data_IF_440212825024
#
_entry.id   IF_440212825024
#
_cell.length_a   1.000
_cell.length_b   1.000
_cell.length_c   1.000
_cell.angle_alpha   90.00
_cell.angle_beta   90.00
_cell.angle_gamma   90.00
#
_symmetry.space_group_name_H-M   'P 1'
#
loop_
_entity.id
_entity.type
_entity.pdbx_description
1 polymer ?
#
# COMPACT_ATOMS: atom_id res chain seq x y z
N UNK A 1 0.84 17.35 -11.60
CA UNK A 1 0.93 17.14 -10.47
C UNK A 1 0.41 15.69 -9.81
N UNK A 2 0.68 15.29 -9.23
CA UNK A 2 -0.30 13.49 -8.66
C UNK A 2 -0.99 14.70 -7.64
N UNK A 3 -2.11 14.03 -7.03
CA UNK A 3 -3.46 13.70 -6.21
C UNK A 3 -3.68 12.73 -6.24
N UNK A 4 -3.24 12.29 -4.91
CA UNK A 4 -3.87 11.62 -4.14
C UNK A 4 -5.31 11.36 -3.21
N UNK A 5 -6.17 11.16 -3.43
CA UNK A 5 -7.49 11.57 -2.53
C UNK A 5 -7.64 10.19 -1.34
N UNK A 6 -7.59 10.81 -0.10
CA UNK A 6 -7.89 10.04 0.92
C UNK A 6 -9.19 10.46 1.37
N UNK A 7 -10.07 8.85 1.72
CA UNK A 7 -11.12 8.97 1.77
C UNK A 7 -11.36 8.88 3.54
N UNK A 8 -11.99 10.44 3.91
CA UNK A 8 -12.38 10.22 5.49
C UNK A 8 -13.78 9.37 5.05
N UNK A 9 -13.48 8.51 6.65
CA UNK A 9 -14.73 7.26 7.22
C UNK A 9 -15.52 8.71 8.04
N UNK A 10 -16.68 8.56 7.46
CA UNK A 10 -17.80 9.95 8.10
C UNK A 10 -18.86 8.79 9.22
N UNK A 11 -18.99 7.49 8.57
CA UNK A 11 -19.49 6.54 9.72
C UNK A 11 -18.43 4.92 9.65
N UNK A 12 -18.19 4.75 11.27
CA UNK A 12 -17.57 3.32 11.17
C UNK A 12 -17.83 2.89 12.12
N UNK A 13 -17.42 1.41 11.85
CA UNK A 13 -17.26 0.05 13.09
C UNK A 13 -16.72 -0.71 12.63
N UNK A 14 -16.20 -1.60 13.81
CA UNK A 14 -15.02 -2.56 13.88
C UNK A 14 -14.13 -2.44 14.90
N UNK A 15 -13.31 -3.37 14.83
CA UNK A 15 -12.14 -3.20 15.70
C UNK A 15 -10.97 -1.66 15.64
N UNK A 16 -11.44 -1.20 14.45
CA UNK A 16 -10.36 -0.16 14.20
C UNK A 16 -10.99 1.09 15.03
N UNK A 17 -11.91 1.17 15.61
CA UNK A 17 -12.05 2.15 16.55
C UNK A 17 -11.74 1.69 18.17
N UNK A 18 -11.27 0.45 18.16
CA UNK A 18 -10.62 0.18 19.48
C UNK A 18 -9.31 0.79 19.54
N UNK A 19 -8.88 1.32 18.25
CA UNK A 19 -7.10 1.08 18.17
C UNK A 19 -6.89 0.48 17.66
N UNK A 20 -6.67 -0.36 16.73
CA UNK A 20 -6.00 -1.50 16.13
C UNK A 20 -5.52 -0.84 14.61
N UNK A 21 -6.22 0.39 14.04
CA UNK A 21 -5.42 1.15 13.36
C UNK A 21 -6.16 2.48 13.79
N UNK A 22 -4.97 3.41 14.45
CA UNK A 22 -5.91 4.47 15.09
C UNK A 22 -5.40 5.79 14.21
N UNK A 23 -4.29 5.63 12.99
CA UNK A 23 -4.05 6.89 12.32
C UNK A 23 -4.68 6.27 10.81
N UNK A 24 -5.56 5.47 10.83
CA UNK A 24 -6.00 4.96 9.36
C UNK A 24 -5.55 3.85 8.48
N UNK A 25 -5.90 2.97 7.52
CA UNK A 25 -5.22 2.34 6.88
C UNK A 25 -4.50 2.57 5.36
N UNK A 26 -3.77 2.16 5.52
CA UNK A 26 -2.55 2.55 4.05
C UNK A 26 -3.42 1.31 2.88
N UNK A 27 -3.64 1.53 1.62
CA UNK A 27 -4.10 0.07 1.22
C UNK A 27 -2.87 0.01 -0.28
N UNK A 28 -2.71 -1.12 0.25
CA UNK A 28 -1.52 -1.73 -0.98
C UNK A 28 -2.19 -3.05 -1.50
N UNK A 29 -3.09 -3.11 -2.20
CA UNK A 29 -3.99 -4.33 -2.37
C UNK A 29 -3.86 -3.62 -4.27
N UNK A 30 -4.51 -4.99 -4.53
CA UNK A 30 -4.21 -5.21 -6.00
C UNK A 30 -5.79 -4.06 -6.80
N UNK A 31 -6.33 -3.84 -6.12
CA UNK A 31 -7.15 -2.72 -6.35
C UNK A 31 -6.89 -1.46 -7.44
N UNK A 32 -7.99 -1.15 -7.40
CA UNK A 32 -7.57 0.27 -8.89
C UNK A 32 -7.83 1.52 -7.51
N UNK A 33 -8.12 1.66 -6.45
CA UNK A 33 -7.77 2.38 -5.42
C UNK A 33 -6.70 2.37 -4.43
N UNK A 34 -6.02 1.08 -4.67
CA UNK A 34 -5.01 1.19 -3.88
C UNK A 34 -3.94 2.16 -4.30
N UNK A 35 -2.44 2.79 -3.27
CA UNK A 35 -2.16 3.27 -3.24
C UNK A 35 -0.81 3.14 -4.79
N UNK A 36 -0.31 2.10 -4.83
CA UNK A 36 0.56 1.84 -5.78
C UNK A 36 -0.17 2.18 -7.19
N UNK A 37 -1.47 1.11 -7.47
CA UNK A 37 -1.94 1.36 -8.50
C UNK A 37 -2.67 2.64 -8.94
N UNK A 38 -3.06 3.12 -8.27
CA UNK A 38 -3.12 5.07 -8.17
C UNK A 38 -1.80 5.75 -9.04
N UNK A 39 -0.26 5.32 -8.39
CA UNK A 39 0.06 5.90 -8.98
C UNK A 39 0.78 5.34 -10.19
N UNK A 40 0.44 4.29 -10.39
CA UNK A 40 0.75 3.40 -11.77
C UNK A 40 0.02 3.96 -12.60
N UNK A 41 -0.79 4.33 -12.49
CA UNK A 41 -1.92 4.69 -13.38
C UNK A 41 -1.77 5.77 -13.73
N UNK A 42 -1.18 6.67 -12.88
CA UNK A 42 -1.38 8.32 -13.20
C UNK A 42 0.33 8.27 -14.04
N UNK A 43 1.02 6.99 -14.13
CA UNK A 43 2.06 6.58 -14.75
C UNK A 43 3.53 7.48 -14.39
N UNK A 44 3.47 7.70 -12.97
CA UNK A 44 4.19 7.91 -12.10
C UNK A 44 5.60 7.04 -11.90
N UNK A 45 5.49 5.75 -11.46
CA UNK A 45 5.92 4.64 -11.02
C UNK A 45 5.38 3.31 -12.07
N UNK A 46 6.02 2.28 -11.54
CA UNK A 46 6.04 0.95 -11.75
C UNK A 46 4.65 0.26 -10.82
N UNK A 47 4.25 -0.46 -11.51
CA UNK A 47 2.86 -0.85 -10.22
C UNK A 47 3.64 -2.36 -9.47
N UNK A 48 4.61 -1.68 -8.18
CA UNK A 48 4.80 -2.10 -7.81
C UNK A 48 5.91 -1.73 -6.46
N UNK A 49 5.41 -2.18 -5.32
CA UNK A 49 6.35 -1.92 -4.44
C UNK A 49 7.32 -2.36 -3.57
N UNK A 50 8.22 -2.38 -2.61
CA UNK A 50 8.89 -3.07 -1.80
C UNK A 50 9.05 -2.27 0.07
N UNK A 51 9.19 -2.86 0.58
CA UNK A 51 9.15 -2.97 2.26
C UNK A 51 10.77 -3.07 2.71
N UNK A 52 10.79 -2.40 3.42
CA UNK A 52 11.88 -2.63 4.40
C UNK A 52 11.99 -2.75 6.12
N UNK A 53 12.02 -3.84 6.81
CA UNK A 53 11.43 -3.68 8.57
C UNK A 53 12.96 -3.69 8.70
N UNK A 54 12.99 -2.93 10.13
CA UNK A 54 14.30 -2.98 11.01
C UNK A 54 14.22 -3.06 12.00
N UNK A 55 15.17 -4.08 12.55
CA UNK A 55 15.37 -4.58 13.84
C UNK A 55 14.52 -3.91 15.02
N UNK A 56 15.00 -2.59 14.85
CA UNK A 56 14.53 -1.14 16.23
C UNK A 56 12.98 -0.91 15.48
N UNK A 57 12.14 -1.57 15.11
CA UNK A 57 10.67 -1.16 14.84
C UNK A 57 10.78 0.01 13.33
N UNK A 58 11.78 -0.09 13.16
CA UNK A 58 11.54 1.39 12.33
C UNK A 58 11.49 0.66 10.42
N UNK A 59 11.14 1.08 9.33
CA UNK A 59 10.99 0.53 8.03
C UNK A 59 10.79 2.06 7.28
N UNK A 60 10.76 1.29 5.55
CA UNK A 60 10.64 1.94 4.85
C UNK A 60 9.51 1.40 3.46
N UNK A 61 8.79 2.10 3.17
CA UNK A 61 8.32 1.44 2.13
C UNK A 61 8.58 2.47 0.42
N UNK A 62 8.88 1.74 -0.41
CA UNK A 62 9.47 2.41 -1.86
C UNK A 62 7.87 1.64 -2.88
N UNK A 63 7.83 2.95 -3.59
CA UNK A 63 6.96 2.73 -4.72
C UNK A 63 7.45 2.91 -5.76
N UNK A 64 7.48 1.27 -6.86
CA UNK A 64 7.94 1.39 -8.35
C UNK A 64 9.00 0.95 -8.19
N UNK A 65 9.49 0.61 -7.08
CA UNK A 65 10.59 -0.08 -6.50
C UNK A 65 11.06 -1.41 -6.98
N UNK A 66 11.35 -2.28 -7.23
CA UNK A 66 11.95 -3.69 -7.30
C UNK A 66 12.44 -4.02 -6.49
N UNK A 67 13.20 -3.52 -5.62
CA UNK A 67 14.14 -3.64 -4.56
C UNK A 67 15.34 -4.46 -4.59
N UNK A 68 16.15 -4.98 -3.60
CA UNK A 68 17.54 -5.29 -3.75
C UNK A 68 17.45 -7.00 -5.02
N UNK A 69 18.51 -7.20 -5.65
CA UNK A 69 18.31 -8.76 -6.50
C UNK A 69 18.38 -9.56 -5.03
N UNK A 70 18.87 -9.49 -3.87
CA UNK A 70 18.53 -10.68 -3.03
C UNK A 70 17.25 -10.59 -2.28
N UNK A 71 16.88 -9.86 -2.36
CA UNK A 71 15.37 -9.49 -1.86
C UNK A 71 14.29 -10.40 -2.61
N UNK A 72 13.32 -10.95 -1.56
CA UNK A 72 12.57 -11.82 -2.03
C UNK A 72 11.71 -11.14 -1.97
N UNK A 73 10.56 -11.44 -3.22
CA UNK A 73 9.11 -11.31 -4.01
C UNK A 73 8.07 -12.08 -4.28
N UNK A 74 7.04 -11.86 -4.23
CA UNK A 74 5.95 -12.00 -4.76
C UNK A 74 4.73 -11.53 -5.51
N UNK A 75 4.61 -12.25 -6.78
CA UNK A 75 3.60 -11.74 -7.54
C UNK A 75 2.37 -11.67 -6.60
N UNK A 76 1.24 -10.22 -7.51
CA UNK A 76 -0.10 -10.82 -7.04
C UNK A 76 -0.76 -11.46 -7.80
N UNK A 77 -1.36 -12.11 -6.89
CA UNK A 77 -2.37 -13.25 -7.33
C UNK A 77 -3.43 -12.87 -8.64
N UNK A 78 -4.12 -13.37 -9.54
CA UNK A 78 -5.02 -13.24 -10.27
C UNK A 78 -6.15 -12.56 -9.05
N UNK A 79 -7.12 -11.67 -9.94
CA UNK A 79 -8.21 -10.98 -8.85
C UNK A 79 -9.31 -11.81 -8.76
N UNK A 80 -9.13 -13.10 -7.80
CA UNK A 80 -10.95 -13.49 -7.82
C UNK A 80 -10.96 -13.18 -6.00
N UNK A 81 -10.48 -12.43 -5.25
CA UNK A 81 -10.89 -11.93 -4.32
C UNK A 81 -10.22 -11.24 -3.22
N UNK A 82 -10.04 -9.78 -4.26
CA UNK A 82 -8.85 -8.80 -3.57
C UNK A 82 -9.96 -8.35 -2.03
#
# INVERSE_FOLDING_TARGET
MFISECRCGMKQSGGYLDGVAPDGLLGLGLGEISVPSVLAKAGLVRNSFSMCFNEDGSGRIFFGDLGLATQQSTPFLPLDGT
#
